data_IF_114357870502
#
_entry.id   IF_114357870502
#
_cell.length_a   1.000
_cell.length_b   1.000
_cell.length_c   1.000
_cell.angle_alpha   90.00
_cell.angle_beta   90.00
_cell.angle_gamma   90.00
#
_symmetry.space_group_name_H-M   'P 1'
#
loop_
_entity.id
_entity.type
_entity.pdbx_description
1 polymer ?
#
# COMPACT_ATOMS: atom_id res chain seq x y z
N UNK A 1 19.21 -7.76 11.29
CA UNK A 1 20.04 -6.92 11.13
C UNK A 1 18.93 -5.78 11.22
N UNK A 2 17.63 -5.45 11.38
CA UNK A 2 16.15 -4.82 11.02
C UNK A 2 16.07 -5.33 12.62
N UNK A 3 15.39 -6.17 12.85
CA UNK A 3 15.40 -6.44 14.25
C UNK A 3 16.24 -6.28 15.23
N UNK A 4 17.67 -6.44 14.73
CA UNK A 4 18.69 -6.02 15.92
C UNK A 4 18.32 -4.81 16.17
N UNK A 5 18.69 -3.62 14.61
CA UNK A 5 18.38 -2.30 14.79
C UNK A 5 17.65 -1.92 16.03
N UNK A 6 16.38 -2.38 16.00
CA UNK A 6 15.52 -1.66 16.51
C UNK A 6 15.03 -2.37 18.03
N UNK A 7 16.19 -3.26 18.60
CA UNK A 7 16.58 -4.05 19.49
C UNK A 7 15.58 -5.06 19.94
N UNK A 8 14.88 -6.35 19.13
CA UNK A 8 13.66 -6.98 18.94
C UNK A 8 14.75 -7.77 18.43
N UNK A 9 14.41 -8.99 19.43
CA UNK A 9 14.70 -10.25 19.00
C UNK A 9 13.68 -11.11 18.47
N UNK A 10 12.02 -11.20 18.91
CA UNK A 10 11.19 -11.48 18.24
C UNK A 10 10.20 -10.45 17.66
N UNK A 11 9.06 -10.58 16.91
CA UNK A 11 7.99 -9.98 16.96
C UNK A 11 7.00 -10.63 17.67
N UNK A 12 6.07 -10.45 18.36
CA UNK A 12 5.18 -10.90 19.13
C UNK A 12 3.66 -11.16 17.91
N UNK A 13 3.40 -12.17 18.20
CA UNK A 13 2.29 -13.02 17.00
C UNK A 13 0.96 -13.52 17.75
N UNK A 14 0.73 -13.40 19.00
CA UNK A 14 -0.48 -13.58 19.89
C UNK A 14 -2.25 -12.93 19.11
N UNK A 15 -2.91 -14.08 18.77
CA UNK A 15 -4.22 -13.81 18.29
C UNK A 15 -4.95 -12.90 19.31
N UNK A 16 -4.94 -12.92 20.79
CA UNK A 16 -5.59 -12.46 21.85
C UNK A 16 -4.74 -11.10 21.77
N UNK A 17 -3.54 -11.18 21.79
CA UNK A 17 -3.25 -9.47 21.89
C UNK A 17 -3.16 -8.69 20.46
N UNK A 18 -3.45 -9.06 19.43
CA UNK A 18 -4.31 -8.53 18.58
C UNK A 18 -5.39 -7.82 18.37
N UNK A 19 -6.16 -9.31 19.27
CA UNK A 19 -7.48 -8.66 19.23
C UNK A 19 -7.37 -7.46 20.34
N UNK A 20 -6.46 -7.70 21.47
CA UNK A 20 -7.12 -6.71 22.53
C UNK A 20 -6.07 -5.08 21.96
N UNK A 21 -5.02 -5.27 20.91
CA UNK A 21 -4.90 -3.80 20.34
C UNK A 21 -5.70 -3.49 19.53
N UNK A 22 -6.40 -3.87 18.30
CA UNK A 22 -7.09 -3.90 17.89
C UNK A 22 -8.52 -3.40 18.19
N UNK A 23 -9.20 -3.71 19.55
CA UNK A 23 -9.72 -3.92 20.23
C UNK A 23 -10.02 -2.14 21.21
N UNK A 24 -8.94 -2.30 21.16
CA UNK A 24 -8.81 -0.42 22.54
C UNK A 24 -8.98 0.69 21.22
N UNK A 25 -9.79 1.32 21.95
CA UNK A 25 -10.70 2.75 21.11
C UNK A 25 -10.38 3.63 21.78
N UNK A 26 -9.32 3.63 23.01
CA UNK A 26 -8.91 4.95 23.46
C UNK A 26 -8.17 6.02 21.90
N UNK A 27 -8.39 6.99 22.38
CA UNK A 27 -7.90 7.99 21.22
C UNK A 27 -6.43 8.41 21.80
N UNK A 28 -5.55 8.73 21.18
CA UNK A 28 -4.15 8.99 21.42
C UNK A 28 -4.28 10.04 20.70
N UNK A 29 -3.34 11.14 20.76
CA UNK A 29 -2.78 11.91 19.74
C UNK A 29 -1.49 11.91 19.39
N UNK A 30 -0.86 10.57 19.16
CA UNK A 30 -0.05 9.66 18.97
C UNK A 30 -0.08 8.22 18.58
N UNK A 31 0.39 8.12 17.47
CA UNK A 31 -0.03 6.70 16.86
C UNK A 31 0.16 6.21 14.99
N UNK A 32 0.83 4.97 15.02
CA UNK A 32 0.42 4.73 13.86
C UNK A 32 -0.80 4.39 13.08
N UNK A 33 -1.76 4.52 13.59
CA UNK A 33 -3.33 4.28 13.26
C UNK A 33 -3.51 2.91 13.14
N UNK A 34 -3.01 1.70 13.60
CA UNK A 34 -2.90 0.38 13.38
C UNK A 34 -4.76 0.15 13.38
N UNK A 35 -5.34 0.64 14.57
CA UNK A 35 -6.93 -0.08 14.52
C UNK A 35 -7.59 0.46 13.05
N UNK A 36 -7.83 1.93 13.03
CA UNK A 36 -8.21 2.98 11.60
C UNK A 36 -7.68 1.80 10.32
N UNK A 37 -6.39 1.81 9.87
CA UNK A 37 -6.33 0.95 9.08
C UNK A 37 -6.65 -0.36 8.93
N UNK A 38 -6.94 -1.05 10.08
CA UNK A 38 -7.06 -2.59 9.77
C UNK A 38 -9.04 -2.18 9.62
N UNK A 39 -9.64 -1.09 10.33
CA UNK A 39 -10.78 -1.15 10.18
C UNK A 39 -11.11 -0.71 8.38
N UNK A 40 -10.63 0.00 7.80
CA UNK A 40 -10.94 0.16 6.26
C UNK A 40 -10.13 -0.85 5.56
N UNK A 41 -9.52 -1.70 6.12
CA UNK A 41 -8.83 -3.02 5.35
C UNK A 41 -10.32 -4.27 5.28
N UNK A 42 -11.36 -4.15 6.52
CA UNK A 42 -12.48 -4.63 6.50
C UNK A 42 -13.44 -3.72 6.17
N UNK A 43 -14.04 -2.84 5.89
CA UNK A 43 -14.71 -2.18 5.35
C UNK A 43 -14.41 -1.56 3.43
N UNK A 44 -13.55 -1.69 3.13
CA UNK A 44 -12.97 -1.14 2.15
C UNK A 44 -12.02 -1.73 1.47
N UNK A 45 -10.64 -2.00 1.48
CA UNK A 45 -9.77 -2.62 0.81
C UNK A 45 -9.20 -3.78 0.94
N UNK A 46 -9.76 -4.76 1.63
CA UNK A 46 -9.40 -5.97 1.94
C UNK A 46 -7.80 -6.37 1.93
N UNK A 47 -6.80 -5.53 2.25
CA UNK A 47 -5.55 -5.56 1.87
C UNK A 47 -4.91 -6.79 3.00
N UNK A 48 -4.98 -8.10 2.45
CA UNK A 48 -4.59 -9.19 3.65
C UNK A 48 -3.28 -9.74 3.19
N UNK A 49 -2.39 -9.86 3.97
CA UNK A 49 -1.03 -11.18 3.09
C UNK A 49 -1.35 -12.21 3.85
N UNK A 50 -1.16 -12.81 3.21
CA UNK A 50 -1.44 -14.42 3.08
C UNK A 50 -0.25 -15.33 2.75
N UNK A 51 -0.07 -16.63 3.42
CA UNK A 51 1.59 -17.84 3.59
C UNK A 51 0.97 -18.91 3.31
N UNK A 52 -0.76 -19.02 3.01
CA UNK A 52 -1.28 -20.11 3.41
C UNK A 52 -0.72 -21.72 2.26
N UNK A 53 0.15 -21.01 1.57
CA UNK A 53 0.58 -22.23 0.56
C UNK A 53 1.87 -22.47 0.91
N UNK A 54 2.87 -23.55 0.13
CA UNK A 54 3.45 -24.23 0.81
C UNK A 54 4.99 -23.60 0.22
N UNK A 55 5.10 -22.52 -0.80
CA UNK A 55 6.26 -21.97 -1.03
C UNK A 55 6.38 -20.48 0.28
N UNK A 56 5.83 -20.10 0.88
CA UNK A 56 6.06 -18.84 1.58
C UNK A 56 6.57 -19.83 2.58
N UNK A 57 7.95 -18.80 2.88
CA UNK A 57 8.85 -18.86 4.36
C UNK A 57 8.57 -18.65 5.54
N UNK A 58 7.28 -18.17 5.69
CA UNK A 58 6.58 -18.02 6.96
C UNK A 58 5.18 -18.97 7.52
N UNK A 59 4.65 -18.27 8.50
CA UNK A 59 3.44 -19.06 9.01
C UNK A 59 2.48 -19.49 8.01
N UNK A 60 2.25 -20.56 8.16
CA UNK A 60 1.08 -21.52 6.57
C UNK A 60 -0.56 -21.00 8.02
N UNK A 61 -0.10 -20.34 8.88
CA UNK A 61 -1.35 -20.03 9.66
C UNK A 61 -1.84 -18.62 9.27
N UNK A 62 -1.04 -18.00 9.05
CA UNK A 62 -1.46 -16.84 8.03
C UNK A 62 -2.20 -16.71 7.03
N UNK A 63 -3.75 -16.91 7.14
CA UNK A 63 -4.24 -17.29 6.09
C UNK A 63 -5.52 -16.01 5.59
N UNK A 64 -6.37 -15.86 4.60
CA UNK A 64 -7.23 -14.92 4.27
C UNK A 64 -8.47 -15.15 5.45
N UNK A 65 -8.47 -16.15 6.14
CA UNK A 65 -9.58 -16.90 7.19
C UNK A 65 -9.03 -16.42 8.61
N UNK A 66 -8.16 -16.08 8.81
CA UNK A 66 -7.54 -15.50 10.32
C UNK A 66 -7.37 -14.30 10.12
N UNK A 67 -7.14 -13.54 9.02
CA UNK A 67 -7.57 -11.88 8.87
C UNK A 67 -8.77 -11.10 9.06
N UNK A 68 -10.13 -12.03 8.42
CA UNK A 68 -11.03 -12.10 8.08
C UNK A 68 -11.86 -11.73 9.37
N UNK A 69 -11.40 -12.97 10.14
CA UNK A 69 -11.89 -13.48 11.94
C UNK A 69 -11.78 -12.38 12.43
N UNK A 70 -10.51 -11.63 12.58
CA UNK A 70 -9.81 -10.19 13.21
C UNK A 70 -11.08 -9.29 12.58
N UNK A 71 -11.96 -9.32 11.86
CA UNK A 71 -12.53 -8.09 11.38
C UNK A 71 -14.27 -8.37 12.13
N UNK A 72 -14.51 -9.72 12.07
CA UNK A 72 -15.42 -10.03 12.71
C UNK A 72 -15.79 -10.10 14.55
N UNK A 73 -14.47 -10.19 14.97
CA UNK A 73 -14.11 -10.28 16.40
C UNK A 73 -14.08 -8.75 16.94
N UNK A 74 -13.45 -7.99 16.38
CA UNK A 74 -13.02 -7.01 16.86
C UNK A 74 -14.37 -5.77 16.45
N UNK A 75 -14.44 -6.04 15.00
CA UNK A 75 -15.55 -4.85 14.49
C UNK A 75 -16.90 -5.25 14.39
N UNK A 76 -17.15 -6.60 14.12
CA UNK A 76 -18.24 -6.94 14.20
C UNK A 76 -18.88 -7.10 12.35
N UNK A 77 -17.99 -6.69 11.67
CA UNK A 77 -17.91 -7.09 10.20
C UNK A 77 -18.00 -8.37 10.15
N UNK A 78 -18.87 -9.09 9.31
CA UNK A 78 -18.80 -10.23 8.29
C UNK A 78 -17.80 -10.36 7.13
N UNK A 79 -17.31 -11.15 6.82
CA UNK A 79 -16.15 -12.04 5.53
C UNK A 79 -17.23 -11.16 4.91
N UNK A 80 -18.42 -11.44 4.44
CA UNK A 80 -19.36 -10.97 3.39
C UNK A 80 -19.29 -10.00 3.09
N UNK A 81 -19.67 -8.87 3.98
CA UNK A 81 -19.59 -7.15 4.22
C UNK A 81 -18.09 -7.11 3.34
N UNK A 82 -17.24 -7.78 4.04
CA UNK A 82 -15.91 -7.14 4.20
C UNK A 82 -15.72 -6.92 2.15
N UNK A 83 -15.83 -8.56 1.38
CA UNK A 83 -15.79 -8.83 0.01
C UNK A 83 -16.82 -7.94 -0.73
N UNK A 84 -17.86 -7.19 -0.41
CA UNK A 84 -19.22 -7.03 -1.00
C UNK A 84 -18.38 -5.60 -1.11
N UNK A 85 -17.77 -5.03 0.53
CA UNK A 85 -16.84 -3.57 0.34
C UNK A 85 -16.15 -3.41 -0.94
N UNK A 86 -15.07 -3.83 -0.68
CA UNK A 86 -14.00 -4.66 -1.57
C UNK A 86 -14.34 -4.75 -3.20
N UNK A 87 -15.77 -5.17 -3.28
CA UNK A 87 -16.14 -5.36 -4.63
C UNK A 87 -16.29 -4.06 -5.16
N UNK A 88 -17.43 -3.25 -3.92
CA UNK A 88 -17.20 -1.70 -4.21
C UNK A 88 -16.48 -0.86 -4.56
N UNK A 89 -15.14 -1.02 -3.22
CA UNK A 89 -14.00 0.16 -3.95
C UNK A 89 -13.61 -0.25 -5.28
N UNK A 90 -13.51 -1.30 -5.42
CA UNK A 90 -12.78 -2.20 -7.19
C UNK A 90 -13.55 -1.35 -8.27
N UNK A 91 -14.95 -1.69 -7.91
CA UNK A 91 -15.63 -1.15 -9.10
C UNK A 91 -15.97 0.36 -9.09
N UNK A 92 -15.39 1.37 -8.20
CA UNK A 92 -16.03 2.41 -7.94
C UNK A 92 -14.68 2.94 -8.27
N UNK A 93 -13.49 3.00 -7.88
CA UNK A 93 -12.73 3.40 -7.91
C UNK A 93 -11.68 3.01 -9.44
N UNK A 94 -12.22 1.72 -10.06
CA UNK A 94 -11.60 1.09 -11.42
C UNK A 94 -10.11 0.13 -10.70
N UNK A 95 -10.15 -0.40 -10.07
CA UNK A 95 -8.99 -1.18 -9.41
C UNK A 95 -7.88 -0.98 -10.21
N UNK A 96 -7.14 -1.49 -10.80
CA UNK A 96 -5.82 -1.34 -11.44
C UNK A 96 -5.95 -0.73 -13.40
N UNK A 97 -7.41 -0.13 -13.68
CA UNK A 97 -7.84 0.47 -14.81
C UNK A 97 -8.05 1.77 -14.22
N UNK A 98 -7.74 2.59 -13.37
CA UNK A 98 -8.05 4.08 -12.94
C UNK A 98 -9.35 4.72 -13.66
N UNK A 99 -9.94 5.71 -14.06
CA UNK A 99 -10.11 6.23 -14.92
C UNK A 99 -10.23 7.50 -14.74
N UNK A 100 -9.22 7.99 -14.46
CA UNK A 100 -8.34 9.63 -14.44
C UNK A 100 -7.63 10.34 -15.45
N UNK A 101 -7.20 11.18 -14.66
CA UNK A 101 -6.08 12.29 -15.20
C UNK A 101 -5.23 12.90 -14.87
N UNK A 102 -4.21 12.73 -15.49
CA UNK A 102 -2.97 13.54 -14.69
C UNK A 102 -2.44 13.07 -13.36
N UNK A 103 -2.16 11.72 -13.94
CA UNK A 103 -1.65 10.84 -12.55
C UNK A 103 -0.36 10.42 -12.72
N UNK A 104 0.74 10.12 -11.95
CA UNK A 104 1.79 9.07 -12.77
C UNK A 104 2.23 8.39 -11.27
N UNK A 105 1.97 6.69 -11.51
CA UNK A 105 1.96 5.67 -11.05
C UNK A 105 3.66 5.34 -10.72
N UNK A 106 4.10 5.62 -9.41
CA UNK A 106 5.60 5.22 -9.33
C UNK A 106 5.80 3.87 -8.71
N UNK A 107 6.19 3.29 -8.91
CA UNK A 107 6.84 2.31 -8.25
C UNK A 107 8.23 1.33 -8.66
N UNK A 108 8.74 1.06 -7.65
CA UNK A 108 9.66 0.70 -7.16
C UNK A 108 9.94 -1.55 -7.13
N UNK A 109 10.72 -1.71 -8.61
CA UNK A 109 10.52 -3.65 -8.44
C UNK A 109 10.86 -3.80 -7.66
N UNK A 110 11.86 -3.23 -6.44
CA UNK A 110 12.15 -4.46 -5.30
C UNK A 110 10.56 -4.07 -4.16
N UNK A 111 10.01 -3.65 -4.65
CA UNK A 111 9.02 -2.75 -3.12
C UNK A 111 7.79 -4.26 -3.62
N UNK A 112 7.46 -4.39 -2.83
CA UNK A 112 6.17 -5.98 -2.95
C UNK A 112 5.31 -5.80 -2.99
N UNK A 113 4.65 -4.18 -3.08
CA UNK A 113 3.35 -3.58 -3.16
C UNK A 113 3.51 -3.29 -4.91
N UNK A 114 4.39 -3.49 -5.29
CA UNK A 114 3.75 -2.64 -7.35
C UNK A 114 3.20 -4.16 -7.94
N UNK A 115 2.98 -5.13 -7.23
CA UNK A 115 2.22 -6.11 -7.36
C UNK A 115 0.62 -5.76 -7.84
N UNK A 116 0.27 -4.91 -7.01
CA UNK A 116 -1.14 -4.30 -6.56
C UNK A 116 -1.17 -3.15 -7.15
N UNK A 117 0.13 -2.67 -7.89
CA UNK A 117 -0.13 -1.21 -8.84
C UNK A 117 -0.54 -0.98 -10.19
N UNK A 118 -0.28 0.15 -10.45
CA UNK A 118 -0.44 -0.02 -12.10
C UNK A 118 0.86 0.32 -12.71
N UNK A 119 1.11 -0.76 -13.38
CA UNK A 119 2.88 -0.78 -13.78
C UNK A 119 2.80 -0.33 -15.28
N UNK A 120 1.94 -0.01 -15.85
CA UNK A 120 2.10 0.11 -17.59
C UNK A 120 0.98 1.45 -17.52
N UNK A 121 1.33 2.30 -18.54
CA UNK A 121 0.55 3.52 -19.04
C UNK A 121 -0.69 3.40 -18.93
N UNK A 122 -1.58 3.70 -18.62
CA UNK A 122 -3.37 3.74 -18.55
C UNK A 122 -3.62 4.70 -19.98
N UNK A 123 -3.40 6.04 -19.85
CA UNK A 123 -3.44 7.11 -21.09
C UNK A 123 -2.41 7.84 -21.54
N UNK A 124 -2.58 9.07 -22.13
CA UNK A 124 -1.50 10.34 -22.37
C UNK A 124 -1.45 10.96 -21.28
N UNK A 125 -2.42 10.58 -20.20
CA UNK A 125 -2.24 11.67 -18.97
C UNK A 125 -2.23 10.94 -17.55
N UNK A 126 -1.95 9.08 -17.77
CA UNK A 126 -2.09 8.48 -16.55
C UNK A 126 -0.81 7.63 -16.82
N UNK A 127 0.32 7.92 -16.48
CA UNK A 127 1.27 7.09 -16.98
C UNK A 127 2.33 6.24 -15.66
N UNK A 128 3.22 5.26 -16.06
CA UNK A 128 3.61 4.24 -15.16
C UNK A 128 5.00 4.34 -15.24
N UNK A 129 5.69 4.88 -14.20
CA UNK A 129 7.11 4.93 -13.94
C UNK A 129 7.94 3.78 -12.99
N UNK A 130 8.13 2.78 -13.49
CA UNK A 130 8.72 1.40 -12.93
C UNK A 130 10.19 1.58 -12.75
N UNK A 131 10.32 1.47 -11.32
CA UNK A 131 12.00 1.96 -11.09
C UNK A 131 12.82 1.31 -10.87
N UNK A 132 13.74 0.27 -11.37
CA UNK A 132 14.67 -1.11 -11.39
C UNK A 132 15.56 -0.18 -10.44
N UNK A 133 15.86 -1.37 -8.85
CA UNK A 133 16.77 -1.15 -7.94
C UNK A 133 15.98 0.01 -7.15
N UNK A 134 14.57 -0.08 -6.61
CA UNK A 134 14.39 0.76 -5.45
C UNK A 134 12.74 0.21 -4.81
N UNK A 135 12.94 0.45 -3.86
CA UNK A 135 12.07 -0.21 -2.58
C UNK A 135 11.04 0.70 -2.49
N UNK A 136 9.90 0.54 -1.60
CA UNK A 136 8.67 1.34 -1.48
C UNK A 136 9.07 2.70 -1.37
N UNK A 137 8.48 3.66 -2.02
CA UNK A 137 8.40 5.29 -2.56
C UNK A 137 9.82 5.57 -2.49
N UNK A 138 11.13 5.11 -2.87
CA UNK A 138 11.98 5.80 -3.22
C UNK A 138 11.85 6.84 -3.71
N UNK A 139 11.22 7.37 -4.82
CA UNK A 139 11.19 8.64 -5.47
C UNK A 139 10.67 9.53 -4.44
N UNK A 140 10.36 9.46 -3.35
CA UNK A 140 9.59 11.13 -2.37
C UNK A 140 10.63 11.16 -1.42
N UNK A 141 11.96 10.26 -1.01
CA UNK A 141 12.97 10.58 -0.54
C UNK A 141 13.91 11.82 -0.57
N UNK A 142 14.23 12.39 -0.10
CA UNK A 142 15.37 13.82 -0.22
C UNK A 142 16.49 12.60 -1.47
N UNK A 143 16.80 13.79 -2.20
CA UNK A 143 18.03 12.87 -3.32
C UNK A 143 19.32 12.88 -2.50
N UNK A 144 20.03 11.81 -2.65
CA UNK A 144 21.38 11.14 -2.52
C UNK A 144 22.49 11.19 -3.70
N UNK A 145 23.75 11.30 -3.13
CA UNK A 145 24.95 11.08 -4.12
C UNK A 145 24.63 9.12 -4.58
N UNK A 146 24.07 8.65 -3.56
CA UNK A 146 23.90 6.81 -3.76
C UNK A 146 22.74 6.22 -4.80
N UNK A 147 22.14 7.26 -4.56
CA UNK A 147 21.08 7.24 -5.26
C UNK A 147 20.82 6.79 -6.86
N UNK A 148 20.69 4.99 -6.80
CA UNK A 148 20.76 4.26 -8.52
C UNK A 148 20.43 5.69 -9.67
N UNK A 149 21.00 5.18 -10.88
CA UNK A 149 20.76 5.99 -12.19
C UNK A 149 19.52 6.08 -12.52
N UNK A 150 18.52 5.36 -12.26
CA UNK A 150 17.00 5.03 -12.63
C UNK A 150 15.85 5.80 -12.32
N UNK A 151 16.25 5.81 -10.16
CA UNK A 151 15.67 6.85 -9.42
C UNK A 151 16.06 8.34 -9.54
N UNK A 152 16.97 8.43 -10.14
CA UNK A 152 17.38 9.93 -10.66
C UNK A 152 16.56 10.13 -11.52
N UNK A 153 16.93 9.59 -12.32
CA UNK A 153 15.91 9.51 -14.13
C UNK A 153 14.55 9.54 -14.00
N UNK A 154 14.04 8.50 -12.61
CA UNK A 154 12.81 8.69 -12.63
C UNK A 154 12.12 10.29 -11.68
N UNK A 155 12.63 10.71 -11.19
CA UNK A 155 12.58 12.29 -10.24
C UNK A 155 12.45 12.86 -11.23
N UNK A 156 13.67 12.53 -12.36
CA UNK A 156 13.55 13.62 -13.40
C UNK A 156 11.85 14.11 -14.75
N UNK A 157 12.06 12.33 -14.96
CA UNK A 157 10.58 12.88 -15.44
C UNK A 157 9.47 12.82 -14.88
N UNK A 158 9.18 12.83 -13.61
CA UNK A 158 8.28 13.20 -12.41
C UNK A 158 8.19 14.25 -12.61
N UNK A 159 9.50 15.63 -12.57
CA UNK A 159 9.35 16.62 -12.27
C UNK A 159 8.61 17.52 -13.90
N UNK A 160 9.44 16.72 -14.58
CA UNK A 160 9.19 16.95 -16.46
C UNK A 160 7.73 17.18 -16.30
N UNK A 161 7.15 16.13 -15.84
CA UNK A 161 6.05 15.93 -16.24
C UNK A 161 4.74 17.01 -15.64
N UNK A 162 5.02 17.26 -13.99
CA UNK A 162 4.85 18.00 -13.56
C UNK A 162 4.48 19.09 -14.17
N UNK A 163 5.81 19.77 -14.23
CA UNK A 163 6.14 20.69 -14.87
C UNK A 163 5.55 21.67 -16.51
N UNK A 164 5.24 20.10 -17.21
CA UNK A 164 4.42 20.48 -18.20
C UNK A 164 2.91 20.37 -17.80
N UNK A 165 1.99 20.00 -17.07
CA UNK A 165 0.97 19.90 -16.43
C UNK A 165 0.92 21.47 -15.87
N UNK A 166 1.20 22.24 -14.88
CA UNK A 166 1.35 23.38 -14.78
C UNK A 166 1.71 24.36 -15.76
N UNK A 167 2.43 24.35 -16.76
CA UNK A 167 2.50 25.06 -17.65
C UNK A 167 1.05 25.05 -18.75
N UNK A 168 0.52 24.12 -18.72
CA UNK A 168 -0.93 23.66 -19.58
C UNK A 168 -1.95 24.54 -19.07
N UNK A 169 -1.96 24.37 -17.68
CA UNK A 169 -2.62 25.32 -17.06
C UNK A 169 -2.30 26.75 -16.81
N UNK A 170 -1.35 27.45 -16.83
CA UNK A 170 -1.29 29.10 -16.93
C UNK A 170 -1.60 29.15 -18.62
N UNK A 171 -1.26 28.22 -19.98
CA UNK A 171 -1.79 28.92 -21.01
C UNK A 171 -3.34 28.91 -21.25
N UNK A 172 -4.05 28.54 -20.39
CA UNK A 172 -5.70 28.08 -20.50
C UNK A 172 -6.00 29.30 -19.45
N UNK A 173 -5.65 30.43 -18.74
CA UNK A 173 -5.83 31.62 -18.09
C UNK A 173 -5.68 32.42 -19.44
#
# INVERSE_FOLDING_TARGET
>A
MYMDYIGLKCVDNSHEKALSDLGNTTLSAVGVGERQWYYQTCTEFGYYQTCGDGSCPFSRLITLKSQLDLCTEVFQIPPESVHQSVQFTNEFYGADHPKSSRIIFVNGDIDPWHALSVLKNQSHSEIAIFINGTAHCANMNPSRSSDPPSLQKAREEIANKIAEWLQSVRRTE
#
